data_IF_541313985676
#
_entry.id   IF_541313985676
#
_cell.length_a   1.000
_cell.length_b   1.000
_cell.length_c   1.000
_cell.angle_alpha   90.00
_cell.angle_beta   90.00
_cell.angle_gamma   90.00
#
_symmetry.space_group_name_H-M   'P 1'
#
loop_
_entity.id
_entity.type
_entity.pdbx_description
1 polymer ?
#
# COMPACT_ATOMS: atom_id res chain seq x y z
N UNK A 1 13.37 45.54 -26.02
CA UNK A 1 13.76 44.61 -25.75
C UNK A 1 14.12 44.37 -24.43
N UNK A 2 13.15 44.91 -23.74
CA UNK A 2 13.01 45.23 -22.07
C UNK A 2 11.22 44.68 -22.09
N UNK A 3 10.27 44.85 -22.54
CA UNK A 3 9.11 44.30 -22.10
C UNK A 3 8.71 43.10 -22.17
N UNK A 4 9.73 42.56 -23.35
CA UNK A 4 9.12 40.44 -23.46
C UNK A 4 9.64 39.81 -22.47
N UNK A 5 10.86 40.08 -21.39
CA UNK A 5 11.61 39.79 -20.51
C UNK A 5 10.45 40.09 -19.44
N UNK A 6 9.39 41.01 -18.82
CA UNK A 6 8.55 41.03 -18.00
C UNK A 6 7.29 40.40 -18.05
N UNK A 7 7.22 40.18 -19.39
CA UNK A 7 6.02 39.23 -19.46
C UNK A 7 6.21 37.67 -20.03
N UNK A 8 7.32 37.18 -20.03
CA UNK A 8 8.07 35.99 -19.14
C UNK A 8 7.55 35.69 -17.94
N UNK A 9 8.83 36.76 -16.93
CA UNK A 9 8.69 36.66 -15.49
C UNK A 9 6.82 36.55 -15.27
N UNK A 10 5.81 37.27 -15.43
CA UNK A 10 4.72 37.39 -15.28
C UNK A 10 3.58 36.00 -14.89
N UNK A 11 4.40 35.21 -16.37
CA UNK A 11 3.84 33.91 -16.98
C UNK A 11 4.68 33.07 -15.98
N UNK A 12 5.48 33.23 -16.02
CA UNK A 12 6.01 31.99 -15.15
C UNK A 12 5.59 32.21 -13.21
N UNK A 13 5.38 33.47 -12.18
CA UNK A 13 5.07 34.05 -11.74
C UNK A 13 3.49 33.05 -11.29
N UNK A 14 2.18 33.14 -12.14
CA UNK A 14 1.04 33.00 -12.45
C UNK A 14 0.87 31.40 -12.70
N UNK A 15 2.23 30.79 -13.45
CA UNK A 15 2.13 29.32 -13.57
C UNK A 15 2.34 28.37 -12.26
N UNK A 16 3.44 28.82 -11.40
CA UNK A 16 3.69 27.70 -10.44
C UNK A 16 2.88 27.37 -9.35
N UNK A 17 1.88 28.45 -9.06
CA UNK A 17 0.52 28.40 -8.03
C UNK A 17 -0.69 28.05 -8.71
N UNK A 18 -0.55 27.00 -10.07
CA UNK A 18 -1.33 26.25 -10.78
C UNK A 18 -0.83 24.81 -11.26
N UNK A 19 0.45 24.84 -10.89
CA UNK A 19 1.21 23.19 -10.45
C UNK A 19 1.24 22.60 -9.24
N UNK A 20 0.80 23.65 -8.34
CA UNK A 20 0.72 23.37 -6.97
C UNK A 20 -0.90 22.68 -6.66
N UNK A 21 -1.92 23.18 -6.82
CA UNK A 21 -3.24 22.62 -6.90
C UNK A 21 -3.86 21.31 -7.40
N UNK A 22 -3.78 20.50 -6.25
CA UNK A 22 -4.08 18.88 -6.41
C UNK A 22 -3.04 17.57 -6.96
N UNK A 23 -2.19 17.41 -6.44
CA UNK A 23 -1.80 15.91 -5.47
C UNK A 23 -3.07 15.99 -4.43
N UNK A 24 -4.38 16.11 -5.07
CA UNK A 24 -5.44 15.64 -4.13
C UNK A 24 -5.08 14.17 -4.61
N UNK A 25 -4.27 13.07 -3.36
CA UNK A 25 -4.60 11.86 -3.28
C UNK A 25 -6.28 11.43 -3.47
N UNK A 26 -6.45 10.56 -4.54
CA UNK A 26 -7.28 10.28 -5.19
C UNK A 26 -8.03 9.37 -4.05
N UNK A 27 -8.23 9.56 -2.97
CA UNK A 27 -8.77 8.96 -2.04
C UNK A 27 -10.08 8.60 -2.92
N UNK A 28 -9.98 7.84 -3.54
CA UNK A 28 -10.91 7.51 -4.01
C UNK A 28 -11.92 6.42 -3.24
N UNK A 29 -12.93 6.12 -3.19
CA UNK A 29 -13.88 5.04 -2.24
C UNK A 29 -13.35 4.30 -1.44
N UNK A 30 -12.43 4.00 -0.86
CA UNK A 30 -11.50 3.39 -0.06
C UNK A 30 -12.07 1.86 -0.16
N UNK A 31 -11.64 1.05 -0.32
CA UNK A 31 -12.32 -0.20 0.08
C UNK A 31 -12.82 -0.54 1.52
N UNK A 32 -14.35 -1.30 1.02
CA UNK A 32 -14.88 -1.73 2.44
C UNK A 32 -13.82 -2.61 3.49
N UNK A 33 -13.70 -2.29 4.32
CA UNK A 33 -12.80 -2.46 5.66
C UNK A 33 -13.31 -4.20 5.28
N UNK A 34 -12.07 -5.15 5.50
CA UNK A 34 -12.06 -6.57 5.37
C UNK A 34 -11.96 -7.13 6.45
N UNK A 35 -12.52 -8.30 6.90
CA UNK A 35 -12.01 -9.22 7.78
C UNK A 35 -11.20 -10.36 7.35
N UNK A 36 -9.91 -10.76 7.81
CA UNK A 36 -9.50 -11.60 7.54
C UNK A 36 -8.53 -12.52 8.58
N UNK A 37 -9.36 -13.67 8.94
CA UNK A 37 -8.59 -14.01 10.26
C UNK A 37 -9.73 -12.67 11.79
N UNK A 38 -7.87 -12.68 12.62
CA UNK A 38 -8.24 -11.89 13.19
C UNK A 38 -8.00 -10.02 12.51
N UNK A 39 -7.44 -10.02 11.88
CA UNK A 39 -7.03 -8.73 11.40
C UNK A 39 -8.24 -7.98 10.55
N UNK A 40 -8.60 -6.58 10.80
CA UNK A 40 -9.75 -6.16 9.92
C UNK A 40 -8.52 -4.79 8.91
N UNK A 41 -8.73 -5.34 7.50
CA UNK A 41 -7.76 -4.53 6.21
C UNK A 41 -8.90 -4.28 5.69
N UNK A 42 -8.14 -2.39 5.23
CA UNK A 42 -9.02 -1.44 4.75
C UNK A 42 -7.71 -0.55 4.08
N UNK A 43 -8.28 0.48 3.16
CA UNK A 43 -7.40 1.10 2.89
C UNK A 43 -6.23 1.64 3.60
N UNK A 44 -4.70 1.40 2.69
CA UNK A 44 -4.87 1.35 1.27
C UNK A 44 -4.66 0.14 0.50
N UNK A 45 -4.86 -1.15 1.00
CA UNK A 45 -4.37 -2.02 0.47
C UNK A 45 -5.67 -2.79 -0.69
N UNK A 46 -5.16 -3.52 -1.60
CA UNK A 46 -5.76 -3.78 -2.94
C UNK A 46 -6.61 -5.20 -2.64
N UNK A 47 -7.63 -5.16 -2.29
CA UNK A 47 -8.39 -6.16 -1.45
C UNK A 47 -9.65 -6.24 -2.67
N UNK A 48 -10.05 -7.49 -3.21
CA UNK A 48 -11.36 -8.24 -3.89
C UNK A 48 -12.76 -7.77 -2.88
N UNK A 49 -13.31 -6.93 -2.95
CA UNK A 49 -14.65 -6.41 -2.70
C UNK A 49 -15.89 -7.35 -2.42
N UNK A 50 -16.12 -8.24 -1.42
CA UNK A 50 -17.21 -8.94 -1.46
C UNK A 50 -18.57 -9.08 -1.92
N UNK A 51 -19.20 -7.42 -2.24
CA UNK A 51 -20.26 -7.40 -2.38
C UNK A 51 -20.44 -7.22 -3.58
N UNK A 52 -19.40 -6.89 -4.29
CA UNK A 52 -19.42 -6.07 -6.14
C UNK A 52 -18.66 -7.32 -6.33
N UNK A 53 -17.88 -7.82 -6.29
CA UNK A 53 -16.67 -9.26 -7.01
C UNK A 53 -15.55 -8.38 -7.50
N UNK A 54 -15.43 -6.96 -7.34
CA UNK A 54 -14.90 -5.76 -7.83
C UNK A 54 -13.12 -5.71 -6.92
N UNK A 55 -12.45 -5.32 -7.55
CA UNK A 55 -11.12 -5.20 -6.34
C UNK A 55 -10.82 -3.61 -6.54
N UNK A 56 -10.55 -3.41 -5.60
CA UNK A 56 -10.52 -2.01 -5.23
C UNK A 56 -9.12 -1.53 -4.77
N UNK A 57 -8.32 -0.20 -4.58
CA UNK A 57 -7.42 -0.38 -3.85
C UNK A 57 -6.16 -0.03 -4.38
N UNK A 58 -4.60 0.28 -4.28
CA UNK A 58 -3.45 0.17 -4.71
C UNK A 58 -2.79 -1.35 -5.20
N UNK A 59 -2.94 -1.44 -6.50
CA UNK A 59 -2.25 -2.37 -6.82
C UNK A 59 -0.82 -2.86 -6.13
N UNK A 60 0.22 -1.87 -5.92
CA UNK A 60 1.11 -1.63 -4.88
C UNK A 60 1.08 -2.70 -3.71
N UNK A 61 -0.02 -2.52 -3.23
CA UNK A 61 -0.09 -3.65 -2.10
C UNK A 61 -1.29 -4.28 -1.70
N UNK A 62 -1.68 -5.67 -3.05
CA UNK A 62 -1.99 -6.62 -3.20
C UNK A 62 -2.44 -7.68 -1.69
N UNK A 63 -3.26 -8.10 -0.88
CA UNK A 63 -3.56 -8.40 -0.07
C UNK A 63 -4.34 -9.84 -0.41
N UNK A 64 -4.13 -10.58 -0.34
CA UNK A 64 -4.85 -12.34 -0.64
C UNK A 64 -5.16 -12.78 1.19
N UNK A 65 -6.50 -13.14 0.89
CA UNK A 65 -7.09 -14.16 2.20
C UNK A 65 -6.58 -15.23 1.97
N UNK A 66 -5.99 -16.29 2.42
CA UNK A 66 -5.80 -17.68 1.66
C UNK A 66 -5.75 -18.14 3.48
N UNK A 67 -6.92 -19.30 3.69
CA UNK A 67 -7.59 -19.73 5.09
C UNK A 67 -7.32 -18.89 6.09
N UNK A 68 -7.69 -17.49 5.90
CA UNK A 68 -8.03 -16.70 7.15
C UNK A 68 -6.21 -15.91 7.62
N UNK A 69 -5.79 -16.14 6.42
CA UNK A 69 -4.27 -15.82 6.30
C UNK A 69 -3.98 -15.21 5.59
N UNK A 70 -3.33 -13.34 6.07
CA UNK A 70 -3.51 -12.14 5.53
C UNK A 70 -1.95 -12.24 4.84
N UNK A 71 -1.99 -12.21 3.75
CA UNK A 71 0.02 -12.51 3.02
C UNK A 71 -0.24 -11.00 2.04
N UNK A 72 0.60 -10.43 2.06
CA UNK A 72 0.54 -9.31 1.02
C UNK A 72 1.76 -10.07 -0.10
N UNK A 73 1.40 -9.35 -1.37
CA UNK A 73 1.87 -9.85 -2.35
C UNK A 73 2.87 -9.12 -2.47
N UNK A 74 3.81 -9.79 -2.75
CA UNK A 74 5.23 -9.20 -2.94
C UNK A 74 5.47 -9.06 -4.96
N UNK A 75 6.10 -8.09 -5.09
CA UNK A 75 6.33 -7.79 -6.76
C UNK A 75 7.14 -8.77 -7.47
N UNK A 76 7.09 -9.29 -8.17
CA UNK A 76 7.85 -9.85 -9.43
C UNK A 76 7.88 -12.12 -8.77
N UNK A 77 6.85 -12.18 -7.99
CA UNK A 77 6.68 -13.65 -7.24
C UNK A 77 5.24 -14.31 -8.00
N UNK A 78 5.46 -15.35 -9.11
CA UNK A 78 4.62 -15.80 -9.07
C UNK A 78 4.61 -17.04 -8.35
N UNK A 79 3.90 -17.23 -7.59
CA UNK A 79 3.63 -18.33 -5.80
C UNK A 79 3.04 -18.04 -5.13
N UNK A 80 3.37 -18.56 -4.07
CA UNK A 80 2.82 -18.50 -2.23
C UNK A 80 4.08 -17.39 -1.93
N UNK A 81 5.34 -17.18 -2.74
CA UNK A 81 6.29 -15.75 -2.22
C UNK A 81 5.13 -14.38 -1.73
N UNK A 82 5.45 -13.99 -0.44
CA UNK A 82 5.09 -13.04 -0.33
C UNK A 82 5.28 -12.86 1.65
N UNK A 83 4.26 -11.74 2.19
CA UNK A 83 4.71 -11.60 3.61
C UNK A 83 2.79 -11.99 4.03
N UNK A 84 3.65 -12.66 4.85
CA UNK A 84 2.38 -13.19 6.55
C UNK A 84 2.36 -11.77 7.08
N UNK A 85 0.81 -10.76 7.14
CA UNK A 85 0.84 -9.89 7.56
C UNK A 85 0.28 -10.57 9.28
N UNK A 86 0.86 -10.14 10.05
CA UNK A 86 0.93 -10.45 11.64
C UNK A 86 0.13 -9.17 12.33
N UNK A 87 0.46 -7.87 11.83
CA UNK A 87 -0.62 -6.78 12.35
C UNK A 87 -0.73 -5.84 11.87
N UNK A 88 -1.56 -4.74 11.63
CA UNK A 88 -1.75 -3.53 10.90
C UNK A 88 -2.24 -2.48 11.90
N UNK A 89 -0.90 -1.24 12.26
CA UNK A 89 -1.30 -0.23 13.10
C UNK A 89 -2.04 1.26 12.39
N UNK A 90 -3.12 1.01 12.31
CA UNK A 90 -3.43 2.62 11.52
C UNK A 90 -3.24 3.90 11.81
N UNK A 91 -3.19 4.05 13.13
CA UNK A 91 -3.15 5.04 14.13
C UNK A 91 -1.14 5.27 13.74
N UNK A 92 -0.09 4.26 13.49
CA UNK A 92 1.04 4.53 13.53
C UNK A 92 1.52 4.60 12.47
N UNK A 93 0.54 4.02 11.16
CA UNK A 93 0.34 3.72 9.44
C UNK A 93 1.61 3.20 9.19
N UNK A 94 1.56 1.81 10.65
CA UNK A 94 3.04 0.68 10.31
C UNK A 94 2.56 -0.74 10.23
N UNK A 95 3.14 -1.06 9.33
CA UNK A 95 2.53 -2.64 9.04
C UNK A 95 3.38 -3.73 9.64
N UNK A 96 3.12 -4.65 10.46
CA UNK A 96 3.93 -5.90 10.87
C UNK A 96 3.67 -6.99 9.98
N UNK A 97 4.89 -7.38 9.25
CA UNK A 97 5.02 -8.45 8.21
C UNK A 97 5.81 -9.65 8.55
N UNK A 98 5.81 -10.63 8.25
CA UNK A 98 6.54 -11.86 8.00
C UNK A 98 7.01 -12.94 6.90
N UNK A 99 8.26 -12.95 6.41
CA UNK A 99 8.43 -13.81 4.89
C UNK A 99 8.10 -15.09 4.99
N UNK A 100 6.80 -15.31 4.56
CA UNK A 100 6.26 -16.91 4.45
C UNK A 100 7.32 -17.81 4.49
N UNK A 101 8.44 -17.82 3.56
CA UNK A 101 9.93 -18.60 3.28
C UNK A 101 10.56 -18.69 4.47
N UNK A 102 10.74 -17.57 5.54
CA UNK A 102 11.35 -17.33 6.77
C UNK A 102 10.72 -17.85 7.69
N UNK A 103 9.20 -18.02 7.27
CA UNK A 103 8.62 -18.39 9.09
C UNK A 103 8.94 -19.33 9.64
N UNK A 104 9.65 -20.68 9.45
CA UNK A 104 10.19 -21.61 10.26
C UNK A 104 11.27 -21.40 10.73
N UNK A 105 12.22 -20.11 10.29
CA UNK A 105 13.11 -19.64 11.20
C UNK A 105 12.90 -19.53 12.59
N UNK A 106 11.64 -19.06 12.44
CA UNK A 106 11.18 -18.19 13.74
C UNK A 106 10.84 -18.87 14.89
N UNK A 107 10.63 -20.23 14.70
CA UNK A 107 10.05 -21.59 15.37
C UNK A 107 11.20 -21.93 16.03
N UNK A 108 12.32 -21.79 15.89
CA UNK A 108 13.96 -22.43 16.46
C UNK A 108 14.30 -21.03 18.03
N UNK A 109 13.49 -21.76 18.81
CA UNK A 109 13.92 -21.10 20.03
C UNK A 109 15.00 -20.50 20.76
N UNK A 110 15.93 -21.19 20.07
CA UNK A 110 17.72 -21.00 20.53
C UNK A 110 18.54 -20.12 19.53
N UNK A 111 18.09 -19.30 18.78
CA UNK A 111 18.87 -18.08 18.16
C UNK A 111 18.62 -18.05 16.73
N UNK A 112 19.02 -16.66 16.74
CA UNK A 112 18.58 -15.68 15.14
C UNK A 112 19.56 -16.19 14.20
N UNK A 113 19.40 -17.01 13.10
CA UNK A 113 20.19 -17.55 11.95
C UNK A 113 19.80 -16.70 10.86
N UNK A 114 20.76 -15.79 11.11
CA UNK A 114 20.73 -14.98 9.60
C UNK A 114 21.92 -15.38 8.95
N UNK A 115 21.21 -15.79 7.44
CA UNK A 115 22.78 -16.05 6.36
C UNK A 115 23.21 -15.01 6.11
#
# INVERSE_FOLDING_TARGET
MAMACWLLVFVWVWWLPFMFARAKEQQGEGCSAKRCGNLTISHPFWLTDLETGASCGSLDFEVKCNNSMPVLRSSGSTGLSGFAIKDILYEERSLRVVDLYKEEDFDVSNGCNFP
#
